data_IF_910139294865
#
_entry.id   IF_910139294865
#
_cell.length_a   1.000
_cell.length_b   1.000
_cell.length_c   1.000
_cell.angle_alpha   90.00
_cell.angle_beta   90.00
_cell.angle_gamma   90.00
#
_symmetry.space_group_name_H-M   'P 1'
#
loop_
_entity.id
_entity.type
_entity.pdbx_description
1 polymer ?
#
# COMPACT_ATOMS: atom_id res chain seq x y z
N UNK A 1 -0.67 -31.24 -18.71
CA UNK A 1 -1.45 -29.95 -18.46
C UNK A 1 -0.86 -29.21 -16.81
N UNK A 2 0.30 -28.81 -16.46
CA UNK A 2 0.20 -28.55 -15.33
C UNK A 2 -0.32 -27.56 -14.84
N UNK A 3 -0.91 -27.68 -13.92
CA UNK A 3 -1.57 -27.15 -12.89
C UNK A 3 -0.31 -26.29 -12.22
N UNK A 4 -0.09 -25.04 -12.47
CA UNK A 4 0.92 -23.86 -12.09
C UNK A 4 0.01 -23.27 -10.76
N UNK A 5 0.76 -23.74 -9.45
CA UNK A 5 0.22 -23.45 -8.01
C UNK A 5 0.04 -21.58 -8.21
N UNK A 6 -0.38 -20.87 -8.90
CA UNK A 6 -0.63 -19.50 -8.48
C UNK A 6 -0.56 -19.06 -7.30
N UNK A 7 0.88 -18.85 -6.44
CA UNK A 7 1.15 -18.27 -5.55
C UNK A 7 0.64 -16.50 -5.69
N UNK A 8 -0.66 -16.81 -4.28
CA UNK A 8 -1.53 -15.23 -4.46
C UNK A 8 -0.33 -14.51 -3.96
N UNK A 9 0.08 -13.47 -4.40
CA UNK A 9 1.02 -12.24 -3.32
C UNK A 9 -0.32 -12.14 -2.16
N UNK A 10 0.35 -12.04 -0.76
CA UNK A 10 -0.39 -11.65 0.58
C UNK A 10 0.34 -9.73 0.35
N UNK A 11 -0.57 -9.24 0.77
CA UNK A 11 -0.42 -8.03 1.23
C UNK A 11 -0.94 -7.86 2.38
N UNK A 12 0.57 -7.19 3.46
CA UNK A 12 -0.09 -7.28 4.77
C UNK A 12 -1.59 -6.05 5.10
N UNK A 13 -2.03 -6.40 6.28
CA UNK A 13 -3.29 -5.67 6.64
C UNK A 13 -3.51 -4.06 6.38
N UNK A 14 -2.43 -3.94 6.91
CA UNK A 14 -1.95 -2.19 6.86
C UNK A 14 -1.07 -2.00 5.88
N UNK A 15 -1.10 -0.69 5.28
CA UNK A 15 -0.55 -0.29 4.11
C UNK A 15 -0.15 0.99 4.76
N UNK A 16 0.69 1.99 5.43
CA UNK A 16 1.06 2.90 5.82
C UNK A 16 1.89 3.65 4.69
N UNK A 17 1.38 4.66 4.34
CA UNK A 17 1.69 5.57 3.13
C UNK A 17 2.60 6.84 3.78
N UNK A 18 3.78 6.59 3.96
CA UNK A 18 4.64 7.86 4.01
C UNK A 18 4.62 8.88 2.94
N UNK A 19 3.87 9.83 3.22
CA UNK A 19 3.62 11.08 2.04
C UNK A 19 4.45 12.03 2.77
N UNK A 20 5.33 12.48 2.10
CA UNK A 20 6.17 13.07 2.47
C UNK A 20 5.76 14.84 3.04
N UNK A 21 4.81 15.34 1.80
CA UNK A 21 3.99 16.67 2.06
C UNK A 21 2.93 16.30 3.26
N UNK A 22 2.53 15.56 3.70
CA UNK A 22 1.39 15.01 4.40
C UNK A 22 2.41 15.10 5.82
N UNK A 23 3.13 14.37 5.73
CA UNK A 23 4.57 14.59 7.05
C UNK A 23 5.21 16.17 7.69
N UNK A 24 5.77 16.61 6.14
CA UNK A 24 6.29 17.88 6.19
C UNK A 24 4.93 19.13 6.81
N UNK A 25 3.68 19.05 6.68
CA UNK A 25 2.68 19.35 6.66
C UNK A 25 2.40 19.48 8.25
N UNK A 26 2.60 18.23 8.72
CA UNK A 26 2.64 17.61 10.55
C UNK A 26 3.75 18.41 11.09
N UNK A 27 4.38 18.40 10.52
CA UNK A 27 6.05 18.82 11.23
C UNK A 27 6.81 17.45 11.36
N UNK A 28 6.40 16.89 10.37
CA UNK A 28 7.58 15.45 11.01
C UNK A 28 8.63 15.32 9.99
N UNK A 29 9.72 14.38 9.61
CA UNK A 29 10.42 13.94 9.23
C UNK A 29 9.82 12.93 8.44
N UNK A 30 10.17 12.80 7.23
CA UNK A 30 9.08 11.31 6.32
C UNK A 30 10.06 10.22 7.06
N UNK A 31 11.46 10.07 7.79
CA UNK A 31 12.25 8.99 8.02
C UNK A 31 11.82 8.87 9.78
N UNK A 32 11.21 10.16 10.11
CA UNK A 32 10.78 9.66 11.83
C UNK A 32 9.56 8.92 11.56
N UNK A 33 7.98 8.96 10.75
CA UNK A 33 7.32 8.37 10.43
C UNK A 33 7.30 7.18 10.19
N UNK A 34 8.60 6.98 9.07
CA UNK A 34 8.60 5.38 8.95
C UNK A 34 8.70 4.63 9.90
N UNK A 35 10.00 5.22 10.73
CA UNK A 35 10.62 4.66 11.90
C UNK A 35 9.13 4.59 12.58
N UNK A 36 8.26 5.03 13.12
CA UNK A 36 7.00 5.27 14.30
C UNK A 36 6.24 4.13 13.57
N UNK A 37 6.17 4.42 12.52
CA UNK A 37 5.03 2.97 11.57
C UNK A 37 5.21 1.82 11.62
N UNK A 38 7.23 1.33 11.55
CA UNK A 38 7.44 0.17 11.73
C UNK A 38 7.78 0.03 13.58
N UNK A 39 7.80 0.54 13.95
CA UNK A 39 7.93 0.44 15.85
C UNK A 39 6.23 0.20 15.91
N UNK A 40 5.13 0.87 15.29
CA UNK A 40 4.13 0.37 15.86
C UNK A 40 3.84 -1.38 15.17
N UNK A 41 4.44 -1.94 14.32
CA UNK A 41 4.00 -3.06 13.77
C UNK A 41 3.81 -3.13 12.19
N UNK A 42 3.81 -2.02 11.31
CA UNK A 42 3.42 -2.03 10.50
C UNK A 42 4.26 -3.16 9.15
N UNK A 43 3.93 -3.63 8.61
CA UNK A 43 4.89 -4.88 7.38
C UNK A 43 4.81 -4.35 6.00
N UNK A 44 3.75 -3.28 5.92
CA UNK A 44 3.70 -2.90 4.34
C UNK A 44 3.43 -1.05 4.69
N UNK A 45 4.44 -0.91 3.89
CA UNK A 45 5.13 0.75 3.88
C UNK A 45 5.13 1.00 2.29
N UNK A 46 4.33 2.14 1.98
CA UNK A 46 4.84 3.00 1.14
C UNK A 46 4.97 4.23 0.70
N UNK A 47 6.42 4.53 -0.16
CA UNK A 47 7.27 6.13 0.10
C UNK A 47 6.53 6.57 -1.15
N UNK A 48 6.00 8.06 -0.75
CA UNK A 48 5.39 9.18 -1.18
C UNK A 48 6.19 10.27 -1.40
N UNK A 49 6.44 10.43 -2.78
CA UNK A 49 7.45 11.93 -2.23
C UNK A 49 7.32 12.47 -3.92
N UNK A 50 6.06 13.02 -4.41
CA UNK A 50 5.13 13.81 -5.55
C UNK A 50 6.76 14.83 -6.13
N UNK A 51 6.94 16.13 -4.87
CA UNK A 51 7.49 17.20 -4.69
C UNK A 51 9.31 17.32 -4.68
N UNK A 52 9.63 16.28 -4.42
CA UNK A 52 10.93 16.04 -4.14
C UNK A 52 11.66 15.76 -5.44
N UNK A 53 13.29 15.65 -5.94
CA UNK A 53 14.21 15.20 -6.93
C UNK A 53 14.45 14.05 -7.02
N UNK A 54 14.63 13.29 -8.31
CA UNK A 54 14.72 11.71 -8.10
C UNK A 54 16.35 11.25 -6.86
N UNK A 55 16.53 12.09 -6.46
CA UNK A 55 18.14 11.98 -5.88
C UNK A 55 17.70 11.78 -4.52
N UNK A 56 16.89 12.77 -3.77
CA UNK A 56 16.21 13.11 -2.54
C UNK A 56 15.23 11.88 -2.42
N UNK A 57 14.29 11.69 -2.98
CA UNK A 57 13.69 10.79 -3.13
C UNK A 57 14.23 8.73 -3.24
N UNK A 58 15.34 8.55 -3.80
CA UNK A 58 16.38 7.85 -3.64
C UNK A 58 16.93 7.75 -2.60
N UNK A 59 17.51 8.99 -2.31
CA UNK A 59 18.11 8.81 -0.80
C UNK A 59 17.34 8.04 0.37
N UNK A 60 15.42 8.75 0.26
CA UNK A 60 14.87 8.44 1.45
C UNK A 60 14.25 7.05 1.06
N UNK A 61 14.35 6.28 -0.06
CA UNK A 61 13.88 5.37 0.13
C UNK A 61 14.88 4.16 0.51
N UNK A 62 15.76 4.87 0.21
CA UNK A 62 16.93 3.59 0.58
C UNK A 62 17.25 3.68 1.86
N UNK A 63 16.77 4.80 2.72
CA UNK A 63 16.74 4.95 4.23
C UNK A 63 15.58 4.06 4.65
N UNK A 64 14.61 4.08 3.96
CA UNK A 64 13.35 3.48 4.42
C UNK A 64 13.48 2.13 4.22
N UNK A 65 14.18 1.61 3.28
CA UNK A 65 14.23 0.17 3.13
C UNK A 65 15.14 -0.26 4.11
N UNK A 66 16.35 0.47 4.08
CA UNK A 66 17.45 -0.34 5.45
C UNK A 66 16.74 -0.34 6.63
N UNK A 67 16.22 0.82 7.17
CA UNK A 67 15.21 0.80 8.15
C UNK A 67 13.86 -0.67 8.63
N UNK A 68 13.56 -1.06 7.32
CA UNK A 68 12.37 -1.77 6.77
C UNK A 68 13.19 -3.58 7.11
N UNK A 69 14.34 -3.41 6.92
CA UNK A 69 14.75 -4.90 6.82
C UNK A 69 15.05 -6.11 7.72
N UNK A 70 15.19 -5.25 9.37
CA UNK A 70 15.31 -5.89 10.38
C UNK A 70 13.59 -6.78 10.50
N UNK A 71 12.03 -6.34 10.12
CA UNK A 71 11.72 -6.31 10.70
C UNK A 71 10.82 -7.41 9.19
N UNK A 72 11.33 -7.25 7.72
CA UNK A 72 10.94 -7.92 7.16
C UNK A 72 10.08 -7.37 5.78
N UNK A 73 9.45 -6.02 6.49
CA UNK A 73 8.69 -5.08 6.08
C UNK A 73 8.78 -4.40 4.61
N UNK A 74 7.44 -5.02 3.82
CA UNK A 74 7.43 -4.58 2.49
C UNK A 74 7.48 -3.07 1.94
N UNK A 75 8.48 -2.51 1.44
CA UNK A 75 8.46 -1.24 1.19
C UNK A 75 8.19 -1.23 -0.74
N UNK A 76 7.43 -0.10 -0.99
CA UNK A 76 7.01 0.03 -2.34
C UNK A 76 7.18 1.79 -2.25
N UNK A 77 7.35 1.81 -3.61
CA UNK A 77 7.85 2.98 -4.06
C UNK A 77 6.87 3.79 -4.85
N UNK A 78 5.96 4.83 -5.13
CA UNK A 78 4.68 5.40 -5.45
C UNK A 78 5.83 5.84 -6.79
N UNK A 79 4.73 5.51 -7.94
CA UNK A 79 4.93 5.60 -9.39
C UNK A 79 6.71 5.65 -9.61
N UNK A 80 7.79 5.58 -9.15
CA UNK A 80 9.17 5.22 -9.92
C UNK A 80 9.37 4.32 -9.85
N UNK A 81 9.50 3.06 -10.76
CA UNK A 81 9.97 1.65 -10.84
C UNK A 81 11.49 1.54 -10.87
N UNK A 82 12.26 2.94 -11.25
CA UNK A 82 13.83 3.26 -11.31
C UNK A 82 14.41 3.35 -9.94
N UNK A 83 13.31 4.23 -9.00
CA UNK A 83 14.15 4.04 -7.83
C UNK A 83 13.84 3.02 -6.68
N UNK A 84 12.55 1.94 -7.13
CA UNK A 84 12.24 1.40 -6.48
C UNK A 84 13.20 0.24 -6.86
N UNK A 85 13.91 0.06 -7.77
CA UNK A 85 15.02 -0.99 -8.36
C UNK A 85 16.30 -0.57 -7.62
N UNK A 86 17.05 0.95 -7.92
CA UNK A 86 17.94 1.24 -7.11
C UNK A 86 17.69 1.01 -5.62
N UNK A 87 16.70 1.72 -5.23
CA UNK A 87 16.86 1.22 -3.67
C UNK A 87 16.90 -0.14 -3.70
N UNK A 88 16.21 -0.85 -3.89
CA UNK A 88 16.64 -2.50 -3.49
C UNK A 88 14.71 -2.45 -2.77
N UNK A 89 13.69 -1.55 -2.69
CA UNK A 89 12.51 -1.61 -2.77
C UNK A 89 11.67 -3.10 -2.91
N UNK A 90 10.97 -3.36 -2.28
CA UNK A 90 9.80 -4.71 -2.49
C UNK A 90 9.11 -4.29 -3.67
N UNK A 91 8.76 -3.01 -4.20
CA UNK A 91 7.95 -3.10 -5.46
C UNK A 91 7.75 -1.83 -5.70
N UNK A 92 6.70 -1.34 -7.35
CA UNK A 92 6.66 -0.18 -7.14
C UNK A 92 4.77 -0.01 -7.08
N UNK A 93 4.12 1.42 -6.78
CA UNK A 93 2.68 1.29 -6.84
C UNK A 93 3.01 2.61 -7.92
N UNK A 94 1.51 1.87 -8.95
CA UNK A 94 1.40 2.81 -10.30
C UNK A 94 0.28 3.86 -10.41
N UNK A 95 -0.08 5.05 -10.35
CA UNK A 95 -1.41 5.24 -10.54
C UNK A 95 -1.48 5.11 -12.58
N UNK A 96 -2.72 5.91 -12.72
CA UNK A 96 -3.29 5.82 -13.98
C UNK A 96 -2.35 6.39 -15.24
N UNK A 97 -1.59 7.40 -14.98
CA UNK A 97 -1.05 8.28 -15.66
C UNK A 97 0.91 7.89 -16.13
N UNK A 98 0.64 7.15 -14.72
CA UNK A 98 2.45 6.44 -14.01
C UNK A 98 3.00 5.14 -15.86
N UNK A 99 3.95 4.65 -15.61
CA UNK A 99 4.52 3.95 -16.27
C UNK A 99 3.50 2.90 -16.62
N UNK A 100 3.20 1.94 -17.41
CA UNK A 100 2.71 0.64 -17.47
C UNK A 100 3.17 -0.06 -16.72
N UNK A 101 2.42 -1.31 -16.05
CA UNK A 101 2.67 -2.19 -15.68
C UNK A 101 3.56 -2.64 -16.30
N UNK A 102 3.66 -3.42 -17.41
CA UNK A 102 4.61 -3.95 -18.46
C UNK A 102 6.37 -3.64 -18.35
N UNK A 103 6.27 -2.36 -18.12
CA UNK A 103 7.11 -1.65 -17.94
C UNK A 103 7.62 -1.50 -16.90
N UNK A 104 7.14 -1.11 -15.80
CA UNK A 104 7.69 -1.28 -14.76
C UNK A 104 8.17 -2.55 -14.45
N UNK A 105 7.37 -3.64 -14.57
CA UNK A 105 7.92 -4.96 -14.57
C UNK A 105 9.70 -5.26 -15.19
N UNK A 106 9.80 -4.92 -16.74
CA UNK A 106 11.05 -4.92 -17.33
C UNK A 106 11.74 -3.77 -16.63
N UNK A 107 11.36 -3.14 -15.61
CA UNK A 107 13.25 -2.33 -14.78
C UNK A 107 12.85 -3.39 -13.63
N UNK A 108 12.14 -3.59 -12.97
CA UNK A 108 12.29 -4.68 -11.80
C UNK A 108 13.04 -5.82 -11.65
N UNK A 109 12.93 -6.38 -13.30
CA UNK A 109 13.08 -7.90 -13.19
C UNK A 109 14.65 -7.71 -14.10
N UNK A 110 15.08 -6.35 -14.26
CA UNK A 110 17.03 -6.49 -14.35
C UNK A 110 17.76 -6.90 -13.50
N UNK A 111 18.59 -7.28 -13.64
CA UNK A 111 19.69 -7.76 -12.78
C UNK A 111 19.81 -6.81 -11.58
N UNK A 112 19.53 -6.88 -10.37
CA UNK A 112 20.18 -6.04 -9.18
C UNK A 112 21.96 -5.47 -9.44
N UNK A 113 21.81 -4.49 -9.23
CA UNK A 113 22.70 -3.50 -9.34
C UNK A 113 24.00 -3.63 -8.23
N UNK A 114 22.89 -3.71 -7.01
CA UNK A 114 23.70 -3.54 -5.66
C UNK A 114 23.74 -5.30 -4.94
N UNK A 115 25.01 -5.48 -4.35
CA UNK A 115 25.36 -7.00 -3.97
C UNK A 115 23.75 -6.57 -2.74
N UNK A 116 23.20 -7.41 -2.17
CA UNK A 116 22.43 -7.65 -1.01
C UNK A 116 21.07 -7.92 -0.54
N UNK A 117 20.11 -8.46 -1.59
CA UNK A 117 18.89 -8.51 -2.17
C UNK A 117 19.00 -10.22 -2.16
N UNK A 118 18.72 -10.92 -1.09
CA UNK A 118 18.39 -12.15 -1.05
C UNK A 118 17.34 -12.67 -2.93
N UNK A 119 17.51 -13.13 -3.37
CA UNK A 119 17.17 -13.78 -4.72
C UNK A 119 15.99 -14.09 -4.48
N UNK A 120 15.28 -14.04 -3.53
CA UNK A 120 13.90 -14.66 -3.13
C UNK A 120 12.27 -14.54 -3.13
N UNK A 121 12.60 -13.13 -3.60
CA UNK A 121 11.20 -12.66 -3.80
C UNK A 121 11.25 -11.46 -5.01
N UNK A 122 10.46 -12.04 -6.42
CA UNK A 122 9.83 -11.25 -7.14
C UNK A 122 9.42 -9.84 -6.83
N UNK A 123 9.90 -8.47 -7.09
CA UNK A 123 9.11 -7.18 -7.01
C UNK A 123 7.86 -7.05 -7.32
N UNK A 124 6.92 -6.27 -6.49
CA UNK A 124 5.36 -6.34 -6.74
C UNK A 124 5.35 -5.34 -7.23
N UNK A 125 4.33 -5.01 -8.15
CA UNK A 125 3.28 -3.97 -8.51
C UNK A 125 2.14 -3.69 -8.03
N UNK A 126 1.86 -3.07 -7.59
CA UNK A 126 0.49 -2.11 -7.34
C UNK A 126 -0.05 -1.55 -8.29
N UNK A 127 -1.42 -1.06 -8.63
CA UNK A 127 -1.98 -0.24 -9.76
C UNK A 127 -3.13 0.05 -8.87
N UNK A 128 -3.06 1.81 -8.82
CA UNK A 128 -4.79 2.24 -8.61
C UNK A 128 -5.53 2.16 -9.84
N UNK A 129 -6.97 2.05 -9.29
CA UNK A 129 -8.16 2.41 -9.94
C UNK A 129 -8.84 2.55 -9.08
N UNK A 130 -10.27 3.85 -9.74
CA UNK A 130 -11.23 3.98 -9.37
C UNK A 130 -12.45 4.29 -10.31
N UNK A 131 -12.78 3.04 -11.27
CA UNK A 131 -13.54 2.49 -12.05
C UNK A 131 -13.54 1.51 -12.06
N UNK A 132 -15.12 0.51 -12.59
CA UNK A 132 -15.05 -0.52 -12.95
C UNK A 132 -14.26 -1.04 -14.66
N UNK A 133 -14.16 0.01 -15.09
CA UNK A 133 -13.26 -0.32 -16.41
C UNK A 133 -11.85 -0.19 -16.02
N UNK A 134 -11.25 0.59 -15.61
CA UNK A 134 -10.05 0.81 -14.66
C UNK A 134 -9.45 -0.91 -13.90
N UNK A 135 -10.61 -0.98 -12.92
CA UNK A 135 -10.25 -2.56 -12.74
C UNK A 135 -10.09 -3.98 -13.29
N UNK A 136 -11.20 -4.19 -14.22
CA UNK A 136 -10.98 -4.85 -15.53
C UNK A 136 -9.99 -4.80 -16.26
N UNK A 137 -9.23 -3.37 -16.46
CA UNK A 137 -8.07 -3.17 -17.29
C UNK A 137 -7.24 -3.80 -16.36
N UNK A 138 -6.70 -3.45 -15.51
CA UNK A 138 -5.55 -3.36 -14.50
C UNK A 138 -5.60 -5.31 -14.00
N UNK A 139 -7.07 -5.90 -14.04
CA UNK A 139 -6.78 -7.44 -13.93
C UNK A 139 -6.42 -7.87 -14.85
N UNK A 140 -6.01 -7.55 -16.27
CA UNK A 140 -5.35 -7.99 -17.55
C UNK A 140 -3.78 -7.65 -17.42
N UNK A 141 -3.17 -6.82 -16.82
CA UNK A 141 -2.00 -6.54 -16.95
C UNK A 141 -1.37 -7.48 -15.56
N UNK A 142 0.68 -7.36 -15.78
CA UNK A 142 1.44 -7.89 -14.70
C UNK A 142 1.47 -7.28 -13.36
N UNK A 143 0.29 -7.19 -12.77
CA UNK A 143 -0.42 -6.51 -11.18
C UNK A 143 0.05 -7.46 -10.39
N UNK A 144 0.42 -7.52 -9.21
CA UNK A 144 0.69 -8.52 -7.97
C UNK A 144 -1.34 -7.73 -7.06
N UNK A 145 -1.31 -6.51 -7.02
CA UNK A 145 -2.77 -5.97 -6.41
C UNK A 145 -3.33 -4.63 -6.92
N UNK A 146 -4.35 -4.46 -7.10
CA UNK A 146 -4.86 -3.13 -7.02
C UNK A 146 -5.16 -2.54 -6.04
N UNK A 147 -5.31 -0.67 -6.01
CA UNK A 147 -5.68 -0.22 -5.26
C UNK A 147 -7.11 0.30 -5.91
N UNK A 148 -8.23 0.48 -4.62
CA UNK A 148 -9.42 1.00 -5.27
C UNK A 148 -9.60 2.49 -4.39
N UNK A 149 -10.20 3.21 -4.91
CA UNK A 149 -10.46 4.50 -3.97
C UNK A 149 -11.06 5.87 -5.13
N UNK A 150 -10.77 6.57 -4.17
CA UNK A 150 -11.11 7.20 -2.43
C UNK A 150 -12.40 6.52 -2.08
N UNK A 151 -12.37 5.33 -1.40
CA UNK A 151 -13.43 4.61 -0.66
C UNK A 151 -14.41 5.94 0.03
N UNK A 152 -14.07 6.57 0.48
CA UNK A 152 -14.53 7.63 1.42
C UNK A 152 -13.93 9.21 1.13
N UNK A 153 -14.59 10.41 1.90
CA UNK A 153 -14.11 11.63 1.51
C UNK A 153 -12.88 11.92 2.04
N UNK A 154 -12.35 12.30 1.13
CA UNK A 154 -10.46 12.52 2.04
C UNK A 154 -10.51 14.12 0.77
N UNK A 155 -9.65 14.87 2.05
CA UNK A 155 -8.56 15.94 1.55
C UNK A 155 -6.97 15.42 1.33
N UNK A 156 -6.78 14.70 1.86
CA UNK A 156 -5.47 14.52 1.41
C UNK A 156 -4.66 14.42 0.55
N UNK A 157 -5.62 13.96 -0.96
CA UNK A 157 -4.77 13.74 -1.80
C UNK A 157 -6.27 13.83 -2.88
N UNK A 158 -5.63 15.51 -3.75
CA UNK A 158 -7.17 15.64 -4.51
C UNK A 158 -6.87 14.90 -6.13
N UNK A 159 -7.75 13.49 -6.05
CA UNK A 159 -7.48 12.85 -6.95
C UNK A 159 -8.31 13.19 -8.32
N UNK A 160 -9.47 14.21 -8.07
CA UNK A 160 -11.04 14.16 -8.74
C UNK A 160 -11.73 12.98 -9.04
N UNK A 161 -11.82 11.91 -8.41
CA UNK A 161 -12.26 11.32 -8.12
C UNK A 161 -13.54 11.30 -6.88
N UNK A 162 -15.21 10.91 -6.82
CA UNK A 162 -15.61 10.79 -5.69
C UNK A 162 -15.78 9.87 -4.79
N UNK A 163 -16.05 9.91 -3.55
CA UNK A 163 -16.13 8.71 -3.07
C UNK A 163 -16.77 7.37 -3.70
N UNK A 164 -15.90 6.12 -3.70
CA UNK A 164 -16.32 4.61 -4.45
C UNK A 164 -17.52 4.09 -3.44
N UNK A 165 -16.97 4.30 -2.33
CA UNK A 165 -18.30 3.63 -1.24
C UNK A 165 -17.67 1.96 -0.93
N UNK A 166 -18.85 1.25 0.04
CA UNK A 166 -17.88 -0.23 0.27
C UNK A 166 -18.28 -1.11 -1.00
N UNK A 167 -19.43 -0.50 -1.53
CA UNK A 167 -19.97 -1.53 -2.60
C UNK A 167 -19.13 -2.00 -3.86
N UNK A 168 -17.95 -0.41 -4.09
CA UNK A 168 -17.06 -1.00 -5.00
C UNK A 168 -15.83 -1.70 -4.23
N UNK A 169 -14.94 -1.71 -3.03
CA UNK A 169 -14.42 -2.34 -2.67
C UNK A 169 -14.81 -4.21 -2.62
N UNK A 170 -16.58 -4.17 -2.76
CA UNK A 170 -16.76 -5.57 -2.94
C UNK A 170 -16.45 -6.05 -4.18
N UNK A 171 -16.75 -5.13 -4.79
CA UNK A 171 -16.46 -5.36 -6.80
C UNK A 171 -15.44 -5.49 -7.04
N UNK A 172 -14.62 -4.72 -6.58
CA UNK A 172 -13.18 -4.90 -6.47
C UNK A 172 -12.53 -6.13 -6.50
N UNK A 173 -13.27 -7.22 -5.52
CA UNK A 173 -12.43 -8.25 -5.23
C UNK A 173 -12.99 -9.15 -6.10
N UNK A 174 -13.65 -9.40 -7.10
CA UNK A 174 -13.95 -10.26 -7.89
C UNK A 174 -13.01 -10.78 -9.20
N UNK A 175 -12.16 -9.91 -9.62
CA UNK A 175 -11.23 -10.08 -10.28
C UNK A 175 -9.72 -11.28 -9.80
N UNK A 176 -10.16 -11.53 -8.44
CA UNK A 176 -9.26 -12.35 -7.78
C UNK A 176 -7.79 -11.83 -7.00
N UNK A 177 -7.24 -10.48 -7.46
CA UNK A 177 -6.39 -10.06 -6.94
C UNK A 177 -6.71 -9.52 -5.27
N UNK A 178 -5.75 -9.28 -4.45
CA UNK A 178 -5.22 -8.59 -3.12
C UNK A 178 -5.79 -7.27 -3.50
N UNK A 179 -6.76 -6.79 -3.14
CA UNK A 179 -7.23 -5.17 -2.79
C UNK A 179 -7.13 -4.54 -1.81
N UNK A 180 -6.44 -3.28 -2.10
CA UNK A 180 -5.69 -2.27 -0.77
C UNK A 180 -6.83 -1.40 -1.42
N UNK A 181 -7.44 -0.97 -0.14
CA UNK A 181 -8.72 0.35 0.14
C UNK A 181 -7.84 1.42 -0.09
N UNK A 182 -8.05 2.60 -0.49
CA UNK A 182 -7.38 4.07 -0.04
C UNK A 182 -8.66 4.92 0.00
N UNK A 183 -8.06 5.88 1.13
CA UNK A 183 -9.26 7.59 0.84
C UNK A 183 -10.17 7.54 1.68
N UNK A 184 -9.72 8.23 2.75
CA UNK A 184 -10.72 9.11 3.89
C UNK A 184 -10.61 7.71 4.79
N UNK A 185 -9.95 6.42 4.89
CA UNK A 185 -9.91 5.79 5.80
C UNK A 185 -9.52 6.31 7.36
N UNK A 186 -9.70 5.59 8.43
CA UNK A 186 -9.68 6.36 9.65
C UNK A 186 -9.62 4.96 10.50
N UNK A 187 -9.43 5.29 11.95
CA UNK A 187 -9.58 3.89 12.45
C UNK A 187 -10.73 3.52 13.13
N UNK A 188 -11.59 4.48 12.82
CA UNK A 188 -13.00 3.99 13.13
C UNK A 188 -13.68 3.18 11.92
N UNK A 189 -13.20 3.45 10.64
CA UNK A 189 -14.33 2.64 9.79
C UNK A 189 -12.92 2.38 8.88
N UNK A 190 -12.00 2.13 9.22
CA UNK A 190 -10.90 0.56 8.54
C UNK A 190 -11.58 -0.52 8.73
N UNK A 191 -12.31 -0.98 9.80
CA UNK A 191 -12.87 -2.62 10.02
C UNK A 191 -13.81 -2.36 8.84
N UNK A 192 -14.81 -1.69 8.90
CA UNK A 192 -15.67 -2.17 7.53
C UNK A 192 -15.32 -2.23 6.18
N UNK A 193 -14.56 -1.53 6.05
CA UNK A 193 -13.37 -1.63 4.31
C UNK A 193 -12.90 -3.37 4.53
N UNK A 194 -12.48 -3.69 5.44
CA UNK A 194 -11.97 -5.17 5.74
C UNK A 194 -13.10 -6.14 5.68
N UNK A 195 -14.40 -5.73 6.08
CA UNK A 195 -15.36 -6.74 5.90
C UNK A 195 -16.25 -6.73 4.56
N UNK A 196 -15.88 -5.90 4.32
CA UNK A 196 -16.21 -5.17 2.50
C UNK A 196 -15.29 -6.08 1.60
N UNK A 197 -14.13 -6.92 2.51
CA UNK A 197 -13.08 -7.94 1.37
C UNK A 197 -11.92 -7.44 0.60
N UNK A 198 -11.36 -6.41 1.38
CA UNK A 198 -10.49 -5.93 1.17
C UNK A 198 -9.49 -6.48 1.88
N UNK A 199 -8.28 -6.70 0.89
CA UNK A 199 -6.92 -7.50 1.88
C UNK A 199 -6.55 -6.29 2.65
N UNK A 200 -5.90 -5.16 2.53
CA UNK A 200 -5.52 -4.43 2.96
C UNK A 200 -5.88 -2.78 2.98
N UNK A 201 -5.72 -1.76 4.37
CA UNK A 201 -6.43 -0.60 4.18
C UNK A 201 -5.08 0.27 4.45
N UNK A 202 -5.14 1.42 2.85
CA UNK A 202 -4.41 2.42 3.14
C UNK A 202 -4.07 3.45 3.86
N UNK A 203 -3.70 4.09 4.12
CA UNK A 203 -3.77 5.35 5.28
C UNK A 203 -2.47 6.19 4.99
N UNK A 204 -3.27 7.30 4.84
CA UNK A 204 -2.05 8.36 5.63
C UNK A 204 -2.09 9.85 6.48
N UNK A 205 -3.44 10.36 6.26
CA UNK A 205 -3.79 11.50 6.94
C UNK A 205 -3.75 11.21 8.49
N UNK A 206 -4.55 10.02 8.75
CA UNK A 206 -4.81 9.39 9.79
C UNK A 206 -3.69 8.91 10.83
N UNK A 207 -2.81 8.60 10.06
CA UNK A 207 -1.83 8.17 10.86
C UNK A 207 -1.23 9.32 11.61
N UNK A 208 -1.31 10.37 11.46
CA UNK A 208 -0.68 11.80 12.29
C UNK A 208 -1.63 12.40 12.31
N UNK A 209 -3.52 12.04 12.66
CA UNK A 209 -3.83 13.10 13.41
C UNK A 209 -3.61 13.07 14.51
N UNK A 210 -3.04 12.21 15.41
CA UNK A 210 -3.13 12.01 16.91
C UNK A 210 -1.87 12.97 17.51
N UNK A 211 -0.91 12.92 16.69
CA UNK A 211 0.73 13.49 16.92
C UNK A 211 1.26 12.00 17.13
N UNK A 212 1.17 10.80 17.14
CA UNK A 212 1.64 9.78 17.62
C UNK A 212 1.37 8.63 16.62
N UNK A 213 1.84 8.63 15.36
CA UNK A 213 1.71 7.40 14.28
C UNK A 213 2.36 6.13 14.73
N UNK A 214 3.31 6.58 15.63
CA UNK A 214 3.63 4.78 16.39
C UNK A 214 1.97 4.01 16.91
N UNK A 215 1.76 4.45 18.09
CA UNK A 215 0.64 4.34 19.06
C UNK A 215 -0.62 3.91 17.75
N UNK A 216 -1.20 5.50 16.73
CA UNK A 216 -2.03 4.67 15.81
C UNK A 216 -1.87 3.36 14.94
N UNK A 217 -0.71 3.16 14.61
CA UNK A 217 -0.56 2.01 13.58
C UNK A 217 -0.71 0.57 14.81
N UNK A 218 -0.59 0.75 16.01
CA UNK A 218 -0.59 -0.35 16.85
C UNK A 218 -2.41 -0.81 17.09
N UNK A 219 -3.03 0.77 16.82
CA UNK A 219 -4.51 0.73 17.10
C UNK A 219 -5.14 0.20 15.72
N UNK A 220 -4.61 0.72 14.85
CA UNK A 220 -5.08 -0.05 13.31
C UNK A 220 -4.95 -1.39 13.27
N UNK A 221 -3.96 -1.64 13.76
CA UNK A 221 -3.39 -3.79 13.74
C UNK A 221 -4.19 -4.47 15.11
N UNK A 222 -5.00 -3.91 16.05
CA UNK A 222 -5.48 -4.25 16.69
C UNK A 222 -7.05 -4.42 15.94
N UNK A 223 -7.58 -3.11 15.57
CA UNK A 223 -8.25 -3.07 15.19
C UNK A 223 -8.96 -3.93 14.02
N UNK A 224 -7.84 -4.38 12.74
CA UNK A 224 -8.17 -4.63 12.25
C UNK A 224 -7.85 -6.50 11.86
N UNK A 225 -7.03 -6.65 12.86
CA UNK A 225 -6.60 -7.95 13.50
C UNK A 225 -8.11 -8.89 14.23
N UNK A 226 -8.60 -8.08 15.27
CA UNK A 226 -9.60 -8.68 16.10
C UNK A 226 -10.87 -9.71 14.72
N UNK A 227 -10.46 -10.97 14.93
CA UNK A 227 -11.59 -11.44 14.02
C UNK A 227 -13.16 -10.85 14.72
N UNK A 228 -14.06 -10.25 13.96
CA UNK A 228 -15.50 -10.87 14.50
C UNK A 228 -15.82 -12.08 14.70
N UNK A 229 -16.08 -12.45 15.70
CA UNK A 229 -16.72 -14.04 15.76
C UNK A 229 -18.30 -14.20 15.19
N UNK A 230 -18.47 -14.70 14.04
CA UNK A 230 -20.01 -15.24 14.40
C UNK A 230 -20.44 -14.87 15.39
N UNK A 231 -21.25 -14.08 15.45
CA UNK A 231 -22.55 -13.99 16.67
C UNK A 231 -23.55 -15.15 16.44
N UNK A 232 -23.26 -16.36 18.00
CA UNK A 232 -24.15 -17.10 18.38
C UNK A 232 -25.22 -16.81 18.35
N UNK A 233 -26.09 -16.35 17.55
CA UNK A 233 -27.54 -16.34 17.55
C UNK A 233 -27.98 -17.46 18.71
N UNK A 234 -27.77 -17.12 20.46
CA UNK A 234 -28.45 -18.14 20.82
C UNK A 234 -30.15 -17.70 20.84
N UNK A 235 -30.75 -18.99 20.05
CA UNK A 235 -32.49 -18.72 20.27
C UNK A 235 -32.56 -19.28 21.53
N UNK A 236 -33.88 -18.91 21.75
CA UNK A 236 -34.53 -19.28 23.17
C UNK A 236 -35.14 -20.60 22.82
#
# INVERSE_FOLDING_TARGET
>A
MGSGVVIRCTVPVLCTIIDVDAAERARWRPIDVAHACLSGGARFLQVRAKTKSAAALLDLVSDVVTLARPSGALVVVNDRADVAKLAGAGGVHLGQDDLAPAGARSILDLPAISRGRAEESRAIIGKSTHTDDQLAAAAREPVDYVAIGPVFHTHTKATGYQAVGLEMVQRATRPGLPVVAIGGITLENARSVIDAGAASVAVIGDLLATGDPEARVRAFLARLGARSEPGVTSNP
#
